data_IF_840059543294
#
_entry.id   IF_840059543294
#
_cell.length_a   1.000
_cell.length_b   1.000
_cell.length_c   1.000
_cell.angle_alpha   90.00
_cell.angle_beta   90.00
_cell.angle_gamma   90.00
#
_symmetry.space_group_name_H-M   'P 1'
#
loop_
_entity.id
_entity.type
_entity.pdbx_description
1 polymer ?
#
# COMPACT_ATOMS: atom_id res chain seq x y z
N UNK A 1 -35.80 14.79 10.95
CA UNK A 1 -34.09 14.84 10.69
C UNK A 1 -32.94 15.21 11.58
N UNK A 2 -32.14 14.45 12.00
CA UNK A 2 -30.78 14.62 13.35
C UNK A 2 -29.97 15.66 12.74
N UNK A 3 -29.42 16.86 12.38
CA UNK A 3 -28.44 17.08 12.50
C UNK A 3 -27.38 16.58 13.04
N UNK A 4 -26.33 15.75 12.23
CA UNK A 4 -25.38 15.48 12.27
C UNK A 4 -24.15 17.07 12.89
N UNK A 5 -23.98 16.61 13.97
CA UNK A 5 -22.90 18.25 13.94
C UNK A 5 -21.21 18.11 13.96
N UNK A 6 -21.01 16.27 13.77
CA UNK A 6 -19.95 16.42 13.54
C UNK A 6 -19.20 15.75 12.05
N UNK A 7 -18.15 16.51 12.16
CA UNK A 7 -17.41 15.14 10.50
C UNK A 7 -16.71 14.35 10.76
N UNK A 8 -16.17 12.96 10.03
CA UNK A 8 -14.94 12.50 10.09
C UNK A 8 -14.17 12.73 9.29
N UNK A 9 -12.95 12.48 10.09
CA UNK A 9 -11.58 12.99 10.03
C UNK A 9 -10.57 11.57 9.31
N UNK A 10 -10.09 12.24 7.73
CA UNK A 10 -8.96 10.83 7.47
C UNK A 10 -7.73 11.60 7.05
N UNK A 11 -6.77 11.26 7.88
CA UNK A 11 -5.63 11.54 7.95
C UNK A 11 -4.80 10.78 6.25
N UNK A 12 -4.47 11.52 5.39
CA UNK A 12 -3.47 11.01 4.17
C UNK A 12 -2.16 11.83 4.54
N UNK A 13 -1.09 11.43 4.01
CA UNK A 13 0.40 11.54 3.83
C UNK A 13 0.07 13.65 3.14
N UNK A 14 0.71 14.12 3.74
CA UNK A 14 1.04 15.29 2.80
C UNK A 14 1.66 15.47 1.31
N UNK A 15 2.43 14.64 1.52
CA UNK A 15 4.17 14.43 0.03
C UNK A 15 4.58 13.81 0.79
N UNK A 16 5.21 13.28 -0.67
CA UNK A 16 5.75 11.87 -0.51
C UNK A 16 5.11 10.48 -1.02
N UNK A 17 5.78 9.66 -1.05
CA UNK A 17 5.06 8.11 -2.03
C UNK A 17 3.76 7.69 -2.18
N UNK A 18 3.05 8.16 -1.09
CA UNK A 18 1.71 7.68 -0.53
C UNK A 18 0.52 9.10 -0.69
N UNK A 19 1.22 9.97 -0.81
CA UNK A 19 0.09 11.17 -1.03
C UNK A 19 -0.48 11.05 -1.81
N UNK A 20 -0.36 11.05 -3.41
CA UNK A 20 -0.98 11.17 -4.37
C UNK A 20 -1.97 9.96 -5.21
N UNK A 21 -1.85 8.72 -4.20
CA UNK A 21 -2.51 7.45 -4.51
C UNK A 21 -3.44 7.49 -3.50
N UNK A 22 -3.13 7.53 -2.01
CA UNK A 22 -4.05 8.01 -1.49
C UNK A 22 -5.52 8.85 -1.14
N UNK A 23 -4.92 9.86 -2.34
CA UNK A 23 -6.10 11.00 -2.77
C UNK A 23 -6.63 10.64 -3.65
N UNK A 24 -6.01 9.53 -4.43
CA UNK A 24 -7.22 9.39 -5.71
C UNK A 24 -7.66 8.32 -5.21
N UNK A 25 -7.42 6.86 -4.36
CA UNK A 25 -8.39 6.12 -3.68
C UNK A 25 -9.48 6.73 -3.53
N UNK A 26 -9.08 7.73 -2.12
CA UNK A 26 -10.67 8.66 -1.76
C UNK A 26 -11.16 8.95 -2.82
N UNK A 27 -10.70 10.02 -3.87
CA UNK A 27 -11.96 10.28 -5.32
C UNK A 27 -12.15 9.32 -5.96
N UNK A 28 -11.96 7.75 -5.92
CA UNK A 28 -12.31 6.45 -6.82
C UNK A 28 -13.78 6.18 -6.10
N UNK A 29 -13.50 6.38 -4.58
CA UNK A 29 -14.20 5.71 -3.62
C UNK A 29 -15.51 6.85 -3.94
N UNK A 30 -15.31 8.11 -4.74
CA UNK A 30 -16.70 8.72 -4.16
C UNK A 30 -16.72 9.87 -3.93
N UNK A 31 -15.43 10.43 -2.79
CA UNK A 31 -15.56 11.87 -1.98
C UNK A 31 -14.69 12.88 -2.78
N UNK A 32 -15.81 13.75 -3.28
CA UNK A 32 -15.29 15.58 -3.79
C UNK A 32 -14.91 16.30 -2.53
N UNK A 33 -13.64 16.83 -3.13
CA UNK A 33 -13.53 17.71 -1.64
C UNK A 33 -12.60 19.28 -2.65
N UNK A 34 -13.05 20.28 -2.30
CA UNK A 34 -12.14 21.36 -2.42
C UNK A 34 -10.89 21.93 -1.43
N UNK A 35 -9.84 22.02 -1.95
CA UNK A 35 -8.50 22.61 -1.64
C UNK A 35 -9.21 23.93 -0.57
N UNK A 36 -8.39 23.39 0.83
CA UNK A 36 -8.64 24.94 1.61
C UNK A 36 -8.05 26.22 1.53
N UNK A 37 -7.47 26.74 2.22
CA UNK A 37 -6.96 28.03 1.98
C UNK A 37 -5.26 27.75 2.67
N UNK A 38 -5.18 26.49 3.36
CA UNK A 38 -3.75 25.91 3.68
C UNK A 38 -4.61 24.50 3.28
N UNK A 39 -2.98 24.13 2.90
CA UNK A 39 -2.64 22.43 1.94
C UNK A 39 -2.97 21.34 3.16
N UNK A 40 -3.01 21.71 4.04
CA UNK A 40 -3.52 21.00 5.63
C UNK A 40 -4.87 20.01 5.47
N UNK A 41 -5.85 20.62 4.84
CA UNK A 41 -7.47 20.44 5.71
C UNK A 41 -7.96 20.63 3.92
N UNK A 42 -8.44 19.83 3.57
CA UNK A 42 -9.14 19.82 2.47
C UNK A 42 -11.01 19.31 3.03
N UNK A 43 -11.95 20.20 2.86
CA UNK A 43 -13.54 19.51 2.78
C UNK A 43 -14.01 19.21 1.71
N UNK A 44 -14.49 17.55 1.95
CA UNK A 44 -15.07 16.98 1.61
C UNK A 44 -16.75 17.82 1.39
N UNK A 45 -17.29 17.66 0.09
CA UNK A 45 -18.54 18.64 -0.61
C UNK A 45 -19.35 18.20 -0.10
N UNK A 46 -19.48 16.46 -0.49
CA UNK A 46 -20.86 15.84 -0.71
C UNK A 46 -21.02 14.77 0.56
N UNK A 47 -20.02 14.67 1.65
CA UNK A 47 -20.45 14.34 2.61
C UNK A 47 -19.36 15.29 3.64
N UNK A 48 -19.56 14.98 5.56
CA UNK A 48 -19.62 15.57 6.33
C UNK A 48 -17.52 14.90 6.43
N UNK A 49 -17.05 14.43 5.58
CA UNK A 49 -15.71 14.04 5.89
C UNK A 49 -14.81 15.95 6.13
N UNK A 50 -13.73 15.17 6.36
CA UNK A 50 -12.23 16.39 6.69
C UNK A 50 -11.11 15.36 6.02
N UNK A 51 -10.05 15.84 4.76
CA UNK A 51 -8.99 15.64 4.82
C UNK A 51 -7.84 16.02 5.81
N UNK A 52 -7.66 15.35 6.50
CA UNK A 52 -5.91 15.87 7.17
C UNK A 52 -4.68 15.47 6.16
N UNK A 53 -4.08 16.51 5.70
CA UNK A 53 -3.12 16.27 5.17
C UNK A 53 -1.57 16.31 5.97
N UNK A 54 -1.04 15.85 6.50
CA UNK A 54 -0.09 15.07 8.04
C UNK A 54 1.35 14.82 7.67
N UNK A 55 2.02 14.64 7.87
CA UNK A 55 3.44 13.88 8.17
C UNK A 55 2.84 12.78 8.55
N UNK A 56 3.85 10.83 7.62
CA UNK A 56 3.37 10.26 7.87
C UNK A 56 3.40 9.85 8.96
N UNK A 57 4.32 9.91 9.75
CA UNK A 57 4.63 9.29 11.07
C UNK A 57 3.78 10.15 12.45
N UNK A 58 3.03 11.05 11.66
CA UNK A 58 2.13 11.47 12.74
C UNK A 58 0.86 10.63 12.35
N UNK A 59 0.47 10.08 11.76
CA UNK A 59 -0.73 9.62 11.24
C UNK A 59 -1.32 8.48 12.42
N UNK A 60 -0.43 7.66 12.38
CA UNK A 60 -0.65 6.78 13.42
C UNK A 60 -1.11 6.49 14.95
N UNK A 61 -0.29 8.21 15.35
CA UNK A 61 -0.71 8.89 16.72
C UNK A 61 -2.14 9.77 16.76
N UNK A 62 -2.37 10.37 15.16
CA UNK A 62 -3.74 10.96 15.56
C UNK A 62 -4.84 9.85 15.12
N UNK A 63 -4.68 8.52 14.11
CA UNK A 63 -5.21 7.83 14.33
C UNK A 63 -5.56 7.69 15.71
N UNK A 64 -4.79 6.63 16.70
CA UNK A 64 -4.58 6.21 18.21
C UNK A 64 -5.77 6.90 18.76
N UNK A 65 -5.02 8.28 18.94
CA UNK A 65 -5.55 9.01 19.72
C UNK A 65 -7.45 10.22 19.93
N UNK A 66 -7.72 9.29 18.39
CA UNK A 66 -8.86 9.41 18.10
C UNK A 66 -9.41 11.10 17.73
N UNK A 67 -8.17 11.89 17.07
CA UNK A 67 -8.04 13.00 16.22
C UNK A 67 -8.48 12.43 14.94
N UNK A 68 -8.19 11.40 14.36
CA UNK A 68 -8.77 11.18 12.98
C UNK A 68 -9.39 9.73 12.89
N UNK A 69 -10.34 9.33 12.50
CA UNK A 69 -11.31 8.05 11.99
C UNK A 69 -10.66 6.88 11.47
N UNK A 70 -10.11 7.99 10.45
CA UNK A 70 -9.45 6.78 9.53
C UNK A 70 -8.02 7.31 9.46
N UNK A 71 -6.87 6.41 8.77
CA UNK A 71 -5.89 7.23 8.52
C UNK A 71 -5.48 6.37 7.00
N UNK A 72 -4.49 7.37 6.29
CA UNK A 72 -3.48 5.85 5.35
C UNK A 72 -2.33 5.84 5.39
N UNK A 73 -1.75 4.93 5.89
CA UNK A 73 -0.26 4.97 5.80
C UNK A 73 0.83 3.46 5.49
N UNK A 74 1.43 3.78 5.82
CA UNK A 74 2.67 2.73 5.27
C UNK A 74 2.93 1.87 6.48
N UNK A 75 2.56 0.74 6.05
CA UNK A 75 2.44 -0.30 7.33
C UNK A 75 3.91 -0.71 8.05
N UNK A 76 5.02 -0.05 7.55
CA UNK A 76 6.21 0.01 8.35
C UNK A 76 6.93 1.45 9.40
N UNK A 77 5.76 2.55 8.86
CA UNK A 77 5.84 3.78 10.04
C UNK A 77 4.38 3.11 11.23
N UNK A 78 3.57 2.38 10.76
CA UNK A 78 2.71 1.66 11.70
C UNK A 78 3.54 0.78 12.34
N UNK A 79 4.26 -0.05 11.80
CA UNK A 79 5.02 -1.37 13.18
C UNK A 79 6.03 0.22 13.53
N UNK A 80 6.56 1.05 12.82
CA UNK A 80 7.72 1.50 14.18
C UNK A 80 7.08 2.90 14.84
N UNK A 81 6.22 3.14 14.74
CA UNK A 81 5.14 3.68 15.33
C UNK A 81 4.75 3.11 16.74
N UNK A 82 4.59 1.54 16.95
CA UNK A 82 4.18 0.79 17.82
C UNK A 82 5.02 0.96 19.05
N UNK A 83 4.08 1.58 20.00
CA UNK A 83 4.86 1.80 21.38
C UNK A 83 4.12 0.89 22.56
N UNK A 84 3.26 -0.23 22.51
CA UNK A 84 2.34 -0.80 23.50
C UNK A 84 1.28 -0.05 24.15
N UNK A 85 0.95 0.81 23.66
CA UNK A 85 -0.33 1.51 24.10
C UNK A 85 -1.49 1.54 22.98
N UNK A 86 -2.80 1.89 22.95
CA UNK A 86 -3.54 1.48 21.79
C UNK A 86 -3.23 1.75 20.77
N UNK A 87 -3.58 1.47 19.52
CA UNK A 87 -2.72 1.15 18.33
C UNK A 87 -4.14 1.22 17.53
N UNK A 88 -4.18 2.24 16.42
CA UNK A 88 -5.04 2.03 15.45
C UNK A 88 -5.30 0.37 14.62
N UNK A 89 -6.53 0.49 14.56
CA UNK A 89 -6.45 -1.16 13.69
C UNK A 89 -6.42 -0.89 12.69
N UNK A 90 -5.68 -1.86 11.81
CA UNK A 90 -5.08 -2.11 10.67
C UNK A 90 -6.94 -2.65 10.14
N UNK A 91 -7.74 -2.23 8.87
CA UNK A 91 -8.46 -2.56 8.63
C UNK A 91 -8.19 -3.20 7.61
N UNK A 92 -7.68 -2.99 6.34
CA UNK A 92 -7.01 -3.57 4.80
C UNK A 92 -6.16 -2.75 4.77
N UNK A 93 -5.29 -4.00 3.77
CA UNK A 93 -4.11 -3.34 2.90
C UNK A 93 -5.15 -2.84 1.47
N UNK A 94 -4.12 -2.18 1.08
CA UNK A 94 -4.56 -0.74 0.00
C UNK A 94 -4.31 -1.48 -1.26
N UNK A 95 -2.86 -2.14 -1.60
CA UNK A 95 -2.50 -2.81 -2.83
C UNK A 95 -1.64 -1.89 -3.23
N UNK A 96 -1.32 -0.70 -3.30
CA UNK A 96 0.16 0.12 -3.04
C UNK A 96 1.07 0.89 -2.64
N UNK A 97 1.95 1.50 -2.95
CA UNK A 97 2.88 2.25 -1.93
C UNK A 97 3.82 0.56 -1.18
N UNK A 98 3.59 -0.35 -2.31
CA UNK A 98 4.95 -1.39 -1.95
C UNK A 98 6.33 -0.99 -1.60
N UNK A 99 6.87 -1.69 -1.00
CA UNK A 99 8.44 -1.36 -0.32
C UNK A 99 8.89 -2.52 0.21
N UNK A 100 10.46 -2.66 0.50
CA UNK A 100 10.89 -3.48 1.36
C UNK A 100 11.68 -3.19 1.98
N UNK A 101 11.53 -3.15 3.74
CA UNK A 101 12.79 -2.51 4.76
C UNK A 101 13.90 -3.81 4.28
N UNK A 102 15.11 -2.86 4.05
CA UNK A 102 16.08 -4.25 3.66
C UNK A 102 17.37 -3.53 4.27
N UNK A 103 18.50 -4.83 4.57
CA UNK A 103 19.73 -4.66 5.10
C UNK A 103 20.09 -4.07 3.52
N UNK A 104 21.40 -3.43 3.83
CA UNK A 104 22.35 -3.24 2.56
C UNK A 104 23.66 -2.73 2.81
N UNK A 105 24.54 -3.78 1.84
CA UNK A 105 25.69 -3.36 2.71
C UNK A 105 26.82 -2.64 1.34
N UNK A 106 27.98 -2.26 1.55
CA UNK A 106 29.02 -1.77 0.43
C UNK A 106 29.46 -3.42 0.31
N UNK A 107 30.15 -3.43 -1.17
CA UNK A 107 30.87 -4.88 -1.67
C UNK A 107 31.82 -5.01 -0.76
N UNK A 108 32.63 -4.14 0.16
CA UNK A 108 33.92 -4.35 1.04
C UNK A 108 33.24 -5.40 2.00
N UNK A 109 32.26 -5.17 2.77
CA UNK A 109 31.98 -5.93 3.45
C UNK A 109 31.37 -6.85 2.93
N UNK A 110 31.61 -8.74 3.83
CA UNK A 110 31.50 -9.69 3.36
C UNK A 110 30.21 -10.16 4.37
N UNK A 111 29.43 -10.31 3.61
CA UNK A 111 27.79 -10.89 4.15
C UNK A 111 27.20 -12.39 3.83
N UNK A 112 27.23 -13.09 4.77
CA UNK A 112 26.81 -14.41 4.54
C UNK A 112 25.50 -14.31 5.33
N UNK A 113 24.43 -13.29 5.65
CA UNK A 113 23.42 -13.39 6.35
C UNK A 113 23.50 -12.75 7.45
N UNK A 114 22.51 -12.33 8.47
CA UNK A 114 22.27 -11.23 9.74
C UNK A 114 23.35 -11.67 11.06
N UNK A 115 24.22 -12.69 11.07
CA UNK A 115 24.74 -12.92 11.62
C UNK A 115 26.25 -12.45 11.21
N UNK A 116 26.37 -11.93 10.06
CA UNK A 116 27.39 -10.81 9.84
C UNK A 116 27.30 -9.55 10.33
N UNK A 117 26.61 -9.11 10.68
CA UNK A 117 26.14 -7.88 11.43
C UNK A 117 26.65 -7.77 12.87
N UNK A 118 26.93 -8.68 13.92
CA UNK A 118 27.48 -8.83 14.84
C UNK A 118 28.50 -7.79 15.08
N UNK A 119 28.44 -6.66 16.19
CA UNK A 119 28.99 -5.28 16.48
C UNK A 119 29.12 -4.36 15.42
N UNK A 120 28.74 -4.33 14.88
CA UNK A 120 28.93 -3.55 13.42
C UNK A 120 27.49 -2.46 13.63
N UNK A 121 28.26 -0.98 13.33
CA UNK A 121 26.68 -0.48 13.34
C UNK A 121 26.21 -0.12 12.04
N UNK A 122 24.71 -0.01 12.17
CA UNK A 122 23.72 -0.14 11.03
C UNK A 122 23.22 1.20 11.09
N UNK A 123 22.81 2.07 10.28
CA UNK A 123 22.10 3.05 10.25
C UNK A 123 20.35 2.76 9.56
N UNK A 124 19.80 3.64 10.21
CA UNK A 124 18.53 3.09 9.80
C UNK A 124 17.38 4.60 9.73
N UNK A 125 15.96 4.80 9.65
CA UNK A 125 15.20 5.43 10.00
C UNK A 125 14.31 4.65 11.00
N UNK A 126 14.57 3.64 10.62
CA UNK A 126 13.39 2.63 11.68
C UNK A 126 13.93 1.77 12.22
N UNK A 127 14.33 2.13 13.90
CA UNK A 127 15.50 1.77 14.93
C UNK A 127 14.53 0.44 15.80
N UNK A 128 13.33 0.87 15.75
CA UNK A 128 12.52 -0.06 16.31
C UNK A 128 12.39 -1.74 15.64
N UNK A 129 11.82 -1.63 14.24
CA UNK A 129 11.74 -2.56 13.39
C UNK A 129 13.18 -3.57 13.49
N UNK A 130 14.20 -3.05 12.84
CA UNK A 130 15.44 -3.12 13.11
C UNK A 130 16.16 -4.07 14.20
N UNK A 131 15.94 -3.17 15.58
CA UNK A 131 16.38 -3.61 16.93
C UNK A 131 15.73 -5.03 16.90
N UNK A 132 14.32 -5.48 16.70
CA UNK A 132 13.30 -6.29 16.76
C UNK A 132 13.67 -7.49 15.98
N UNK A 133 14.11 -7.57 14.74
CA UNK A 133 14.66 -8.37 13.51
C UNK A 133 15.89 -9.40 14.21
N UNK A 134 16.81 -8.17 14.44
CA UNK A 134 18.13 -8.47 15.04
C UNK A 134 18.24 -9.47 16.26
N UNK A 135 17.13 -8.72 17.58
CA UNK A 135 17.04 -9.52 18.51
C UNK A 135 16.49 -11.08 18.32
N UNK A 136 15.34 -10.98 17.30
CA UNK A 136 14.67 -12.37 16.83
C UNK A 136 15.92 -13.49 16.20
N UNK A 137 17.15 -12.86 15.80
CA UNK A 137 18.02 -13.81 15.47
C UNK A 137 19.15 -13.60 16.45
N UNK A 138 19.09 -12.71 17.60
CA UNK A 138 20.39 -13.25 18.34
C UNK A 138 21.55 -12.19 17.92
N UNK A 139 21.59 -11.35 16.97
CA UNK A 139 22.73 -10.27 16.63
C UNK A 139 22.49 -9.18 17.58
N UNK A 140 23.81 -9.19 18.00
CA UNK A 140 23.75 -7.64 19.25
C UNK A 140 24.77 -6.63 17.96
N UNK A 141 24.07 -5.72 17.89
CA UNK A 141 24.61 -4.88 16.58
C UNK A 141 24.08 -3.08 17.29
N UNK A 142 24.89 -2.29 16.98
CA UNK A 142 24.78 -0.60 17.48
C UNK A 142 23.70 -0.08 16.37
N UNK A 143 22.49 0.34 16.54
CA UNK A 143 22.14 1.24 15.65
C UNK A 143 22.23 2.54 16.08
N UNK A 144 22.55 3.15 14.37
CA UNK A 144 22.72 4.42 14.28
C UNK A 144 21.14 5.50 13.55
N UNK A 145 20.47 6.22 14.11
CA UNK A 145 19.31 6.64 13.81
C UNK A 145 19.38 7.83 12.99
N UNK A 146 18.68 7.41 11.77
CA UNK A 146 19.10 9.19 10.86
C UNK A 146 17.86 9.14 10.18
N UNK A 147 17.55 10.27 9.88
CA UNK A 147 15.81 10.79 9.32
C UNK A 147 16.00 11.33 8.02
N UNK A 148 16.92 10.58 7.35
CA UNK A 148 16.98 10.41 5.72
C UNK A 148 18.41 10.42 5.27
N UNK A 149 18.83 10.52 4.11
CA UNK A 149 19.85 9.87 3.31
C UNK A 149 21.07 8.96 4.16
N UNK A 150 20.23 7.47 4.54
CA UNK A 150 20.02 6.66 4.81
C UNK A 150 22.03 6.03 4.51
N UNK A 151 21.44 5.86 2.97
CA UNK A 151 22.21 5.01 2.20
C UNK A 151 23.75 6.17 2.06
N UNK A 152 23.92 7.02 2.20
CA UNK A 152 25.32 7.93 2.62
C UNK A 152 26.18 7.30 3.77
N UNK A 153 25.44 6.86 4.54
CA UNK A 153 25.79 6.52 6.28
C UNK A 153 27.25 5.82 5.74
N UNK A 154 27.77 4.54 5.00
CA UNK A 154 28.61 4.18 4.85
C UNK A 154 30.08 4.77 4.05
N UNK A 155 29.59 5.16 2.59
CA UNK A 155 30.31 6.51 2.73
C UNK A 155 30.98 7.50 3.61
N UNK A 156 30.25 8.09 4.26
CA UNK A 156 30.89 8.73 5.65
C UNK A 156 30.79 8.06 6.35
N UNK A 157 31.40 6.56 6.84
CA UNK A 157 31.98 6.17 7.55
C UNK A 157 31.16 6.15 9.17
N UNK A 158 29.88 6.40 9.19
CA UNK A 158 28.85 6.53 9.98
C UNK A 158 28.62 5.18 10.66
N UNK A 159 28.38 4.34 9.77
CA UNK A 159 28.03 2.96 9.72
C UNK A 159 28.29 2.02 8.56
N UNK A 160 28.98 0.70 9.44
CA UNK A 160 29.35 -0.54 8.17
C UNK A 160 28.10 -0.73 7.43
N UNK A 161 26.41 -0.89 7.76
CA UNK A 161 25.39 -0.88 6.53
C UNK A 161 24.90 -0.32 7.18
N UNK A 162 23.71 -0.26 6.15
CA UNK A 162 22.31 -0.02 6.53
C UNK A 162 20.75 -0.53 6.26
N UNK A 163 20.15 -0.27 6.92
CA UNK A 163 18.48 -0.83 7.00
C UNK A 163 17.64 0.32 6.26
N UNK A 164 17.48 0.41 4.92
CA UNK A 164 16.24 1.08 4.58
C UNK A 164 15.36 0.60 3.68
N UNK A 165 14.41 1.23 3.24
CA UNK A 165 13.23 1.07 2.16
C UNK A 165 13.53 0.81 1.09
N UNK A 166 13.35 0.18 0.08
CA UNK A 166 13.70 -0.47 -1.26
C UNK A 166 12.87 -0.97 -2.17
N UNK A 167 12.55 0.26 -3.18
CA UNK A 167 10.89 0.03 -4.01
C UNK A 167 11.88 -0.72 -5.09
N UNK A 168 12.59 0.34 -6.31
CA UNK A 168 13.58 -0.13 -6.89
C UNK A 168 15.16 -0.42 -6.88
N UNK A 169 15.57 -0.52 -5.76
CA UNK A 169 16.87 -0.61 -5.63
C UNK A 169 18.18 0.89 -5.95
N UNK A 170 17.32 1.26 -6.89
CA UNK A 170 18.11 2.30 -8.07
C UNK A 170 18.75 3.24 -7.03
N UNK A 171 18.40 3.58 -6.01
CA UNK A 171 19.70 4.64 -4.92
C UNK A 171 19.95 3.58 -3.96
N UNK A 172 20.22 2.30 -4.06
CA UNK A 172 21.20 1.60 -3.23
C UNK A 172 22.40 1.52 -3.91
N UNK A 173 22.06 1.31 -5.53
CA UNK A 173 23.09 0.52 -6.58
C UNK A 173 24.34 2.37 -6.44
N UNK A 174 23.36 3.08 -7.07
CA UNK A 174 23.72 4.79 -6.94
C UNK A 174 24.88 4.85 -5.93
N UNK A 175 24.45 4.65 -4.69
CA UNK A 175 25.54 4.87 -3.55
C UNK A 175 26.47 3.75 -2.87
N UNK A 176 26.67 2.47 -4.03
CA UNK A 176 27.41 1.12 -4.27
C UNK A 176 26.98 0.39 -3.15
N UNK A 177 25.60 0.04 -2.78
CA UNK A 177 25.10 -0.96 -1.62
C UNK A 177 24.25 -1.48 -2.45
N UNK A 178 24.70 -2.90 -2.00
CA UNK A 178 23.89 -4.22 -2.76
C UNK A 178 22.89 -4.79 -1.43
N UNK A 179 21.49 -4.77 -1.82
CA UNK A 179 20.35 -4.99 -0.85
C UNK A 179 20.66 -6.82 -0.68
N UNK A 180 20.76 -6.83 0.83
CA UNK A 180 20.36 -8.20 1.52
C UNK A 180 19.18 -8.45 1.82
N UNK A 181 19.44 -9.09 3.30
CA UNK A 181 18.09 -9.71 4.23
C UNK A 181 17.16 -8.73 3.88
N UNK A 182 15.65 -9.37 3.88
CA UNK A 182 14.58 -8.52 3.82
C UNK A 182 13.61 -8.57 5.26
N UNK A 183 13.64 -7.41 6.13
CA UNK A 183 13.65 -7.12 7.22
C UNK A 183 12.03 -7.12 7.45
N UNK A 184 11.46 -5.88 6.44
CA UNK A 184 9.71 -6.17 6.88
C UNK A 184 9.51 -5.84 5.18
N UNK A 185 8.33 -6.56 4.96
CA UNK A 185 7.27 -6.41 3.58
C UNK A 185 6.61 -4.81 3.98
N UNK A 186 6.07 -3.95 3.39
CA UNK A 186 5.14 -3.26 3.81
C UNK A 186 4.67 -2.56 2.31
N UNK A 187 3.70 -2.27 2.77
CA UNK A 187 2.61 -1.69 1.49
C UNK A 187 2.00 -0.11 2.49
N UNK A 188 0.97 0.32 1.85
CA UNK A 188 -0.06 1.04 1.86
C UNK A 188 -1.44 0.55 2.65
N UNK A 189 -1.84 0.93 4.35
CA UNK A 189 -2.53 0.37 5.43
C UNK A 189 -3.83 1.25 4.83
N UNK A 190 -5.00 1.26 5.25
CA UNK A 190 -6.02 1.89 5.88
C UNK A 190 -6.51 1.41 7.29
N UNK A 191 -6.12 1.83 8.08
CA UNK A 191 -6.00 2.32 9.61
C UNK A 191 -7.31 2.94 10.74
N UNK A 192 -7.78 2.35 11.33
CA UNK A 192 -8.88 3.28 11.96
C UNK A 192 -8.83 3.55 13.65
N UNK A 193 -9.60 4.15 13.90
CA UNK A 193 -9.18 4.42 15.34
C UNK A 193 -10.06 3.21 16.00
N UNK A 194 -9.21 3.16 17.63
CA UNK A 194 -10.15 2.46 18.47
C UNK A 194 -10.79 3.48 19.05
N UNK A 195 -11.43 4.51 19.10
CA UNK A 195 -12.16 5.07 19.82
C UNK A 195 -13.29 5.79 18.41
N UNK A 196 -14.60 5.53 19.06
CA UNK A 196 -15.51 5.57 18.60
C UNK A 196 -15.80 6.89 17.84
N UNK A 197 -16.35 6.93 16.61
CA UNK A 197 -16.12 7.84 16.03
C UNK A 197 -17.68 8.72 16.34
N UNK A 198 -18.02 9.89 16.33
CA UNK A 198 -18.93 11.20 16.78
C UNK A 198 -20.38 10.64 16.74
N UNK A 199 -21.69 10.52 17.78
CA UNK A 199 -22.49 10.21 17.32
C UNK A 199 -23.15 10.44 16.08
N UNK A 200 -23.81 9.66 15.29
CA UNK A 200 -24.20 9.12 14.11
C UNK A 200 -23.50 9.44 13.09
N UNK A 201 -22.83 9.07 13.15
CA UNK A 201 -21.06 8.87 12.02
C UNK A 201 -20.99 7.66 11.87
N UNK A 202 -21.22 6.86 12.49
CA UNK A 202 -20.84 5.17 12.63
C UNK A 202 -21.25 4.65 10.91
N UNK A 203 -22.30 4.55 10.51
CA UNK A 203 -22.81 4.27 9.17
C UNK A 203 -21.86 4.97 7.97
N UNK A 204 -21.46 6.07 7.95
CA UNK A 204 -20.91 7.01 7.25
C UNK A 204 -19.70 6.40 7.21
N UNK A 205 -18.52 6.33 8.24
CA UNK A 205 -17.79 5.62 8.29
C UNK A 205 -17.63 4.22 7.90
N UNK A 206 -18.87 3.35 8.31
CA UNK A 206 -18.80 1.82 7.29
C UNK A 206 -18.87 2.15 6.08
N UNK A 207 -19.70 2.95 5.60
CA UNK A 207 -19.87 3.50 4.06
C UNK A 207 -18.74 3.65 3.68
N UNK A 208 -18.22 4.66 3.95
CA UNK A 208 -16.32 5.33 3.55
C UNK A 208 -15.55 3.88 3.17
N UNK A 209 -15.42 2.97 4.56
CA UNK A 209 -14.14 1.62 4.55
C UNK A 209 -15.03 0.85 3.22
N UNK A 210 -16.41 0.55 3.32
CA UNK A 210 -17.16 -0.36 2.45
C UNK A 210 -16.84 -0.03 1.01
N UNK A 211 -17.08 1.09 0.07
CA UNK A 211 -16.09 2.07 -1.12
C UNK A 211 -14.88 1.72 -1.09
N UNK A 212 -14.18 2.16 -0.23
CA UNK A 212 -12.46 2.14 -0.58
C UNK A 212 -12.25 0.41 -0.68
N UNK A 213 -13.07 -0.42 -0.22
CA UNK A 213 -12.49 -1.45 -0.23
C UNK A 213 -12.71 -2.05 -2.06
N UNK A 214 -14.22 -1.37 -1.79
CA UNK A 214 -14.77 -1.97 -3.45
C UNK A 214 -13.53 -1.27 -4.67
N UNK A 215 -13.19 -0.30 -4.40
CA UNK A 215 -12.16 0.59 -5.48
C UNK A 215 -10.94 -0.59 -4.91
N UNK A 216 -10.45 -0.79 -4.02
CA UNK A 216 -9.55 -1.83 -4.11
C UNK A 216 -9.30 -3.38 -4.40
N UNK A 217 -10.47 -3.89 -4.81
CA UNK A 217 -11.08 -4.77 -5.07
C UNK A 217 -11.01 -5.19 -6.31
N UNK A 218 -11.40 -3.34 -7.17
CA UNK A 218 -11.67 -3.56 -8.44
C UNK A 218 -10.40 -3.06 -9.51
N UNK A 219 -9.24 -3.24 -8.07
CA UNK A 219 -7.96 -2.70 -8.67
C UNK A 219 -7.09 -3.80 -9.57
N UNK A 220 -6.81 -3.62 -10.94
CA UNK A 220 -6.04 -4.38 -11.91
C UNK A 220 -7.52 -5.22 -12.73
N UNK A 221 -8.91 -5.02 -12.16
CA UNK A 221 -9.80 -5.70 -13.28
C UNK A 221 -10.47 -5.15 -14.24
N UNK A 222 -10.20 -6.23 -15.59
CA UNK A 222 -10.71 -5.66 -16.81
C UNK A 222 -11.56 -6.67 -17.67
N UNK A 223 -12.57 -5.50 -17.93
CA UNK A 223 -13.85 -6.27 -19.08
C UNK A 223 -13.63 -6.75 -19.77
N UNK A 224 -12.96 -8.19 -20.13
CA UNK A 224 -13.11 -8.72 -21.44
C UNK A 224 -14.23 -9.03 -22.36
N UNK A 225 -14.50 -8.65 -23.46
CA UNK A 225 -15.03 -9.37 -24.61
C UNK A 225 -14.41 -9.80 -25.71
N UNK A 226 -14.78 -11.39 -25.91
CA UNK A 226 -14.20 -11.79 -27.40
C UNK A 226 -15.66 -12.64 -27.73
N UNK A 227 -15.67 -12.97 -28.90
CA UNK A 227 -16.35 -13.88 -30.03
C UNK A 227 -15.31 -14.98 -29.95
N UNK A 228 -15.94 -16.04 -29.58
CA UNK A 228 -15.16 -17.71 -29.59
C UNK A 228 -16.35 -18.90 -30.32
N UNK A 229 -15.33 -19.45 -31.13
CA UNK A 229 -16.01 -21.12 -31.45
C UNK A 229 -16.89 -21.40 -29.97
N UNK A 230 -17.96 -21.95 -30.35
CA UNK A 230 -18.64 -22.84 -29.47
C UNK A 230 -18.05 -23.81 -28.62
N UNK A 231 -17.27 -24.47 -29.66
CA UNK A 231 -16.61 -25.62 -28.68
C UNK A 231 -15.22 -25.11 -28.01
N UNK A 232 -14.87 -24.00 -27.67
CA UNK A 232 -13.94 -23.88 -27.39
C UNK A 232 -14.18 -23.15 -25.79
N UNK A 233 -15.78 -22.90 -25.48
CA UNK A 233 -16.47 -22.48 -24.36
C UNK A 233 -15.66 -22.62 -23.01
N UNK A 234 -15.42 -24.66 -22.88
CA UNK A 234 -15.02 -24.30 -21.86
C UNK A 234 -13.65 -24.51 -21.49
N UNK A 235 -12.60 -24.40 -22.61
CA UNK A 235 -11.18 -24.15 -22.59
C UNK A 235 -10.92 -22.23 -22.20
N UNK A 236 -11.81 -21.46 -22.68
CA UNK A 236 -12.22 -20.57 -22.52
C UNK A 236 -12.40 -20.03 -20.87
N UNK A 237 -13.56 -20.39 -20.61
CA UNK A 237 -14.18 -20.52 -19.16
C UNK A 237 -13.37 -21.34 -17.77
N UNK A 238 -12.29 -21.91 -18.21
CA UNK A 238 -11.02 -22.26 -17.50
C UNK A 238 -10.22 -21.44 -17.42
N UNK A 239 -9.99 -20.26 -18.09
CA UNK A 239 -8.79 -19.33 -18.26
C UNK A 239 -9.70 -17.92 -17.94
N UNK A 240 -10.49 -18.09 -17.95
CA UNK A 240 -11.48 -16.75 -17.97
C UNK A 240 -12.94 -17.02 -16.87
N UNK A 241 -12.62 -17.60 -15.51
CA UNK A 241 -13.09 -18.22 -14.66
C UNK A 241 -14.63 -16.78 -14.24
N UNK A 242 -14.34 -15.34 -14.71
CA UNK A 242 -15.06 -14.26 -14.18
C UNK A 242 -15.08 -14.03 -12.15
N UNK A 243 -15.93 -13.57 -12.35
CA UNK A 243 -16.27 -12.45 -11.02
C UNK A 243 -16.97 -13.78 -10.63
N UNK A 244 -17.60 -14.52 -11.10
CA UNK A 244 -18.44 -15.49 -10.58
C UNK A 244 -19.03 -16.86 -11.84
N UNK A 245 -18.86 -15.83 -12.77
CA UNK A 245 -18.93 -17.08 -14.03
C UNK A 245 -18.77 -15.95 -15.20
N UNK A 246 -18.50 -16.35 -16.26
CA UNK A 246 -18.08 -15.52 -17.15
C UNK A 246 -19.80 -15.53 -18.36
N UNK A 247 -20.27 -14.56 -18.55
CA UNK A 247 -21.75 -14.20 -19.61
C UNK A 247 -21.42 -14.78 -21.23
N UNK A 248 -22.58 -15.62 -21.44
CA UNK A 248 -22.22 -15.91 -22.83
C UNK A 248 -23.55 -15.94 -23.38
N UNK A 249 -23.17 -15.35 -24.85
CA UNK A 249 -24.21 -14.73 -25.48
C UNK A 249 -24.52 -15.57 -26.65
N UNK A 250 -25.03 -15.52 -27.80
CA UNK A 250 -25.17 -15.89 -29.04
C UNK A 250 -25.10 -15.20 -29.97
N UNK A 251 -24.18 -15.50 -31.26
CA UNK A 251 -24.22 -14.15 -32.02
C UNK A 251 -25.10 -14.46 -33.23
N UNK A 252 -25.60 -13.14 -34.12
CA UNK A 252 -25.96 -12.83 -34.61
C UNK A 252 -25.97 -13.09 -36.36
N UNK A 253 -26.69 -14.84 -36.13
CA UNK A 253 -26.04 -14.96 -38.16
C UNK A 253 -25.11 -16.20 -37.64
N UNK A 254 -24.44 -16.25 -36.39
CA UNK A 254 -23.93 -17.35 -36.27
C UNK A 254 -23.82 -18.74 -35.41
N UNK A 255 -24.56 -19.92 -35.56
CA UNK A 255 -24.64 -20.66 -34.80
C UNK A 255 -23.54 -21.75 -33.67
N UNK A 256 -22.58 -21.30 -34.46
CA UNK A 256 -20.64 -22.04 -34.59
C UNK A 256 -20.02 -21.19 -33.21
N UNK A 257 -20.79 -20.17 -33.25
CA UNK A 257 -19.53 -19.24 -32.13
C UNK A 257 -20.69 -18.57 -31.56
N UNK A 258 -19.83 -17.80 -30.25
CA UNK A 258 -20.79 -17.41 -29.16
C UNK A 258 -19.77 -16.30 -28.87
N UNK A 259 -20.49 -14.92 -28.05
CA UNK A 259 -19.94 -14.02 -27.40
C UNK A 259 -19.60 -14.40 -25.80
N UNK A 260 -18.08 -14.09 -25.61
CA UNK A 260 -17.88 -14.13 -24.12
C UNK A 260 -17.53 -13.17 -23.08
N UNK A 261 -18.29 -12.64 -22.49
CA UNK A 261 -18.09 -11.80 -21.70
C UNK A 261 -17.39 -12.13 -20.28
N UNK A 262 -16.26 -11.23 -19.58
CA UNK A 262 -15.63 -11.65 -18.37
C UNK A 262 -15.40 -10.71 -17.77
N UNK A 263 -15.30 -10.59 -16.21
CA UNK A 263 -14.20 -9.86 -15.73
C UNK A 263 -13.15 -10.41 -14.95
N UNK A 264 -12.10 -9.93 -15.27
CA UNK A 264 -11.14 -11.12 -14.80
C UNK A 264 -9.92 -9.77 -14.25
N UNK A 265 -9.31 -10.49 -13.37
CA UNK A 265 -7.31 -9.87 -13.05
C UNK A 265 -6.66 -9.39 -14.94
N UNK A 266 -5.93 -8.56 -14.51
CA UNK A 266 -5.29 -8.19 -15.71
C UNK A 266 -3.80 -9.12 -16.26
N UNK A 267 -3.67 -9.57 -14.78
CA UNK A 267 -2.73 -10.51 -14.58
C UNK A 267 -3.17 -11.91 -15.38
N UNK A 268 -4.21 -12.16 -15.33
CA UNK A 268 -4.56 -13.45 -15.92
C UNK A 268 -4.17 -13.57 -17.36
N UNK A 269 -4.62 -12.04 -18.01
CA UNK A 269 -4.65 -11.72 -19.75
C UNK A 269 -3.06 -12.07 -20.33
N UNK A 270 -2.15 -11.23 -19.68
CA UNK A 270 -0.93 -11.57 -19.98
C UNK A 270 -0.02 -12.80 -19.76
N UNK A 271 -0.87 -13.67 -19.40
CA UNK A 271 -0.89 -15.10 -19.27
C UNK A 271 -0.98 -15.42 -21.18
N UNK A 272 -2.27 -15.89 -20.75
CA UNK A 272 -3.23 -16.49 -21.76
C UNK A 272 -3.71 -15.98 -23.29
N UNK A 273 -3.18 -14.89 -23.64
CA UNK A 273 -3.36 -13.85 -24.53
C UNK A 273 -1.60 -13.47 -25.19
N UNK A 274 -1.26 -14.33 -26.31
CA UNK A 274 -0.87 -13.42 -26.87
C UNK A 274 -1.04 -12.33 -27.96
N UNK A 275 -0.09 -11.17 -27.59
CA UNK A 275 -0.43 -9.54 -27.82
C UNK A 275 -0.93 -9.83 -29.59
N UNK A 276 -1.18 -8.97 -29.87
CA UNK A 276 -1.91 -8.75 -31.29
C UNK A 276 -0.77 -8.02 -32.35
N UNK A 277 0.51 -8.05 -31.28
CA UNK A 277 1.55 -7.10 -32.32
C UNK A 277 2.74 -8.20 -31.94
N UNK A 278 2.50 -9.38 -31.73
CA UNK A 278 4.12 -10.60 -32.15
C UNK A 278 3.38 -11.57 -33.09
N UNK A 279 2.84 -11.38 -33.79
CA UNK A 279 2.03 -11.89 -35.15
C UNK A 279 2.20 -10.75 -36.53
N UNK A 280 3.00 -9.47 -36.41
CA UNK A 280 3.61 -9.35 -37.90
C UNK A 280 5.23 -9.40 -38.05
#
# INVERSE_FOLDING_TARGET
MSTVQGRLRIAVQKSGRLADRSLDLIRDAGLKWVKGHNDLLYRVENYPIDLLRVRDDDIPTFVADGVCDLGIVGENVLEEGRNGGPNAAIVMPLGFGRCTLKIATPPTLAYDGPASLKGLRIATSYPKILRRFLDERGVKAEIVVMRGAVEVAPRLKLAAAICDLVSTGATLEANGLGARDTVLESQAVLIQSPVAPEPGLQHLLDSVIERMAGVVSSQGAKYVMLNAPRAALDQITAILPGAGSPTVMPLSGRDDAVAVHAVCQEACLLYTSPSPRDGL
#
